data_IF_801577312592
#
_entry.id   IF_801577312592
#
_cell.length_a   1.000
_cell.length_b   1.000
_cell.length_c   1.000
_cell.angle_alpha   90.00
_cell.angle_beta   90.00
_cell.angle_gamma   90.00
#
_symmetry.space_group_name_H-M   'P 1'
#
loop_
_entity.id
_entity.type
_entity.pdbx_description
1 polymer ?
#
# COMPACT_ATOMS: atom_id res chain seq x y z
N UNK A 1 24.46 -30.51 -32.61
CA UNK A 1 23.47 -30.28 -32.89
C UNK A 1 22.63 -30.29 -31.58
N UNK A 2 22.28 -31.31 -31.30
CA UNK A 2 21.02 -31.44 -30.19
C UNK A 2 21.40 -30.36 -29.31
N UNK A 3 21.96 -29.46 -29.09
CA UNK A 3 21.82 -28.50 -27.37
C UNK A 3 20.86 -27.77 -28.33
N UNK A 4 20.65 -27.34 -29.65
CA UNK A 4 19.85 -26.76 -29.71
C UNK A 4 18.36 -26.91 -29.14
N UNK A 5 17.65 -27.69 -28.61
CA UNK A 5 16.61 -28.01 -28.05
C UNK A 5 16.43 -27.82 -26.76
N UNK A 6 17.31 -27.54 -26.07
CA UNK A 6 17.37 -27.05 -24.79
C UNK A 6 17.26 -25.96 -24.75
N UNK A 7 17.69 -25.37 -25.17
CA UNK A 7 17.32 -23.92 -25.08
C UNK A 7 15.52 -23.39 -25.88
N UNK A 8 15.35 -24.35 -26.21
CA UNK A 8 13.89 -23.63 -26.82
C UNK A 8 12.62 -24.25 -25.43
N UNK A 9 13.03 -25.44 -24.78
CA UNK A 9 13.09 -24.97 -23.46
C UNK A 9 12.90 -24.57 -21.93
N UNK A 10 13.37 -23.56 -22.18
CA UNK A 10 13.40 -22.20 -21.27
C UNK A 10 13.23 -21.23 -21.81
N UNK A 11 12.64 -21.14 -22.98
CA UNK A 11 11.72 -20.16 -23.45
C UNK A 11 10.36 -20.71 -23.11
N UNK A 12 10.41 -21.50 -23.11
CA UNK A 12 8.65 -22.06 -22.96
C UNK A 12 8.12 -22.00 -21.39
N UNK A 13 9.61 -21.56 -20.28
CA UNK A 13 9.61 -21.80 -19.50
C UNK A 13 8.77 -20.21 -19.08
N UNK A 14 9.94 -19.61 -19.57
CA UNK A 14 9.26 -18.00 -19.87
C UNK A 14 7.99 -17.42 -19.65
N UNK A 15 7.52 -18.04 -20.62
CA UNK A 15 5.89 -17.83 -21.40
C UNK A 15 5.08 -18.19 -19.85
N UNK A 16 5.06 -19.41 -19.63
CA UNK A 16 4.46 -19.71 -18.70
C UNK A 16 4.11 -18.70 -17.68
N UNK A 17 5.49 -18.34 -16.99
CA UNK A 17 5.33 -17.48 -15.89
C UNK A 17 4.66 -15.74 -16.20
N UNK A 18 4.51 -15.51 -17.19
CA UNK A 18 4.05 -14.38 -17.68
C UNK A 18 2.48 -14.59 -17.93
N UNK A 19 1.95 -15.49 -18.28
CA UNK A 19 0.43 -15.99 -18.04
C UNK A 19 -0.16 -15.70 -16.82
N UNK A 20 0.81 -16.47 -15.80
CA UNK A 20 0.62 -16.22 -14.20
C UNK A 20 0.39 -15.24 -13.92
N UNK A 21 1.08 -14.20 -14.03
CA UNK A 21 1.13 -12.83 -13.71
C UNK A 21 -0.24 -11.98 -14.37
N UNK A 22 -0.45 -12.18 -15.77
CA UNK A 22 -2.03 -11.76 -16.64
C UNK A 22 -2.93 -12.30 -15.49
N UNK A 23 -3.07 -13.39 -15.28
CA UNK A 23 -4.07 -13.98 -14.54
C UNK A 23 -4.12 -13.47 -13.00
N UNK A 24 -3.37 -12.72 -12.22
CA UNK A 24 -3.47 -12.01 -11.18
C UNK A 24 -4.08 -10.63 -11.36
N UNK A 25 -4.19 -9.69 -12.60
CA UNK A 25 -4.30 -9.06 -12.67
C UNK A 25 -5.95 -8.57 -13.26
N UNK A 26 -7.05 -9.72 -12.44
CA UNK A 26 -8.21 -9.48 -12.20
C UNK A 26 -8.34 -9.89 -11.09
N UNK A 27 -7.20 -10.01 -10.34
CA UNK A 27 -7.73 -10.41 -8.63
C UNK A 27 -8.30 -9.14 -8.04
N UNK A 28 -8.99 -8.93 -7.16
CA UNK A 28 -9.84 -7.79 -6.08
C UNK A 28 -8.46 -7.53 -5.67
N UNK A 29 -8.56 -6.27 -5.73
CA UNK A 29 -7.39 -5.08 -4.92
C UNK A 29 -7.69 -5.43 -3.86
N UNK A 30 -6.47 -5.72 -2.84
CA UNK A 30 -6.56 -5.70 -1.48
C UNK A 30 -6.20 -4.42 -0.67
N UNK A 31 -7.29 -4.54 0.29
CA UNK A 31 -6.51 -2.80 1.49
C UNK A 31 -4.93 -3.14 1.82
N UNK A 32 -4.95 -1.91 1.50
CA UNK A 32 -2.95 -1.42 1.86
C UNK A 32 -2.80 -0.30 2.39
N UNK A 33 -1.51 0.03 2.93
CA UNK A 33 -1.40 1.47 3.19
C UNK A 33 -0.17 1.69 2.65
N UNK A 34 -0.08 2.46 1.98
CA UNK A 34 1.24 3.05 1.28
C UNK A 34 1.79 4.31 1.56
N UNK A 35 2.94 4.75 2.32
CA UNK A 35 3.47 5.89 2.53
C UNK A 35 4.23 6.22 1.39
N UNK A 36 4.12 7.76 0.88
CA UNK A 36 5.09 8.27 -0.16
C UNK A 36 5.69 9.60 0.16
N UNK A 37 7.22 10.14 0.61
CA UNK A 37 8.24 8.83 0.05
C UNK A 37 8.13 7.42 1.09
N UNK A 38 9.04 6.44 1.63
CA UNK A 38 9.16 6.09 2.74
C UNK A 38 10.30 6.28 3.02
N UNK A 39 11.41 6.90 3.20
CA UNK A 39 11.92 7.59 3.44
C UNK A 39 12.35 9.37 2.88
N UNK A 40 12.17 10.09 4.52
CA UNK A 40 12.01 11.24 4.46
C UNK A 40 12.75 12.13 5.89
N UNK A 41 13.76 13.10 5.43
CA UNK A 41 14.13 14.02 6.01
C UNK A 41 13.39 14.49 7.17
N UNK A 42 14.35 14.56 8.63
CA UNK A 42 13.85 14.50 9.54
C UNK A 42 12.54 16.04 9.11
N UNK A 43 11.29 16.51 9.69
CA UNK A 43 10.08 17.25 9.43
C UNK A 43 9.74 17.47 7.99
N UNK A 44 10.26 16.74 7.68
CA UNK A 44 9.83 16.57 5.73
C UNK A 44 7.91 15.55 6.11
N UNK A 45 7.11 16.12 5.10
CA UNK A 45 6.11 15.51 4.72
C UNK A 45 6.27 14.61 4.32
N UNK A 46 5.24 13.19 4.56
CA UNK A 46 4.75 11.78 4.10
C UNK A 46 3.07 12.16 3.73
N UNK A 47 2.93 11.06 2.69
CA UNK A 47 1.68 11.28 2.07
C UNK A 47 1.02 9.85 2.52
N UNK A 48 0.31 9.64 2.73
CA UNK A 48 -0.70 8.64 2.94
C UNK A 48 -1.36 7.92 2.09
N UNK A 49 -1.72 6.93 1.21
CA UNK A 49 -2.82 6.45 0.78
C UNK A 49 -3.35 5.47 1.03
N UNK A 50 -4.49 4.59 1.62
CA UNK A 50 -5.28 3.88 2.00
C UNK A 50 -6.20 3.30 1.52
N UNK A 51 -6.18 2.34 1.01
CA UNK A 51 -7.71 1.46 0.59
C UNK A 51 -7.87 0.40 1.28
N UNK A 52 -9.11 0.46 1.61
CA UNK A 52 -9.72 -0.37 2.42
C UNK A 52 -10.96 -1.11 2.07
N UNK A 53 -11.35 -2.23 1.86
CA UNK A 53 -12.47 -3.03 1.43
C UNK A 53 -13.45 -3.00 2.22
N UNK A 54 -14.41 -3.02 1.53
CA UNK A 54 -15.67 -2.44 2.63
C UNK A 54 -15.87 -3.94 2.49
N UNK A 55 -16.51 -4.47 3.92
CA UNK A 55 -17.31 -5.88 4.59
C UNK A 55 -18.84 -5.02 4.66
N UNK A 56 -19.48 -5.90 4.40
CA UNK A 56 -20.84 -5.96 4.60
C UNK A 56 -21.41 -5.27 5.86
N UNK A 57 -22.51 -4.12 6.35
CA UNK A 57 -22.81 -3.58 7.43
C UNK A 57 -21.32 -2.50 8.11
N UNK A 58 -20.35 -2.38 7.06
CA UNK A 58 -19.39 -1.98 7.56
C UNK A 58 -19.78 -0.06 8.40
N UNK A 59 -18.98 0.14 9.38
CA UNK A 59 -19.29 1.36 9.99
C UNK A 59 -18.47 2.52 9.12
N UNK A 60 -18.06 3.69 10.21
CA UNK A 60 -17.18 4.58 9.92
C UNK A 60 -15.74 3.99 9.97
N UNK A 61 -14.35 4.71 9.29
CA UNK A 61 -13.63 4.52 9.53
C UNK A 61 -12.49 5.39 9.96
N UNK A 62 -11.64 5.61 11.10
CA UNK A 62 -11.18 6.29 11.51
C UNK A 62 -10.77 7.49 10.25
N UNK A 63 -10.87 8.65 11.08
CA UNK A 63 -10.42 9.80 10.36
C UNK A 63 -9.02 10.74 10.00
N UNK A 64 -8.11 9.61 10.57
CA UNK A 64 -6.70 9.86 10.77
C UNK A 64 -6.16 8.59 11.18
N UNK A 65 -4.58 9.27 10.68
CA UNK A 65 -3.51 8.48 10.74
C UNK A 65 -2.52 8.57 11.63
N UNK A 66 -2.51 7.90 12.71
CA UNK A 66 -1.49 7.91 13.73
C UNK A 66 -0.47 6.69 13.82
N UNK A 67 0.71 7.58 13.90
CA UNK A 67 1.91 6.18 14.40
C UNK A 67 3.36 6.89 14.95
N UNK A 68 3.55 6.65 15.65
CA UNK A 68 4.96 6.93 16.21
C UNK A 68 6.00 7.28 14.68
N UNK A 69 6.82 8.28 15.10
CA UNK A 69 7.33 9.09 13.73
C UNK A 69 6.93 9.94 12.91
N UNK A 70 5.38 10.22 13.24
CA UNK A 70 4.56 11.23 12.75
C UNK A 70 5.23 12.80 13.92
N UNK A 71 4.44 13.48 13.49
CA UNK A 71 4.76 15.06 13.91
C UNK A 71 3.54 15.06 15.19
N UNK A 72 2.67 14.76 14.07
CA UNK A 72 1.12 15.12 14.53
C UNK A 72 0.11 13.66 13.60
N UNK A 73 -0.86 13.84 14.27
CA UNK A 73 -1.91 12.28 13.36
C UNK A 73 -2.29 13.24 11.92
N UNK A 74 -1.84 12.47 10.72
CA UNK A 74 -2.50 13.23 9.60
C UNK A 74 -3.40 12.92 9.24
N UNK A 75 -4.43 13.79 8.76
CA UNK A 75 -6.26 13.71 8.61
C UNK A 75 -6.13 13.18 7.02
N UNK A 76 -7.20 12.34 7.01
CA UNK A 76 -7.79 11.60 5.93
C UNK A 76 -8.61 12.20 5.35
N UNK A 77 -9.05 12.30 4.34
CA UNK A 77 -10.25 12.38 3.54
C UNK A 77 -10.52 10.79 2.46
N UNK A 78 -11.81 11.02 2.16
CA UNK A 78 -12.19 9.72 1.31
C UNK A 78 -11.76 10.32 0.13
N UNK A 79 -11.44 9.92 -0.74
CA UNK A 79 -10.63 10.32 -2.04
C UNK A 79 -11.32 9.52 -3.31
N UNK A 80 -11.80 8.17 -2.81
CA UNK A 80 -12.87 7.58 -4.13
C UNK A 80 -13.17 6.09 -3.25
N UNK A 81 -13.43 5.43 -4.18
CA UNK A 81 -14.74 4.76 -3.80
C UNK A 81 -13.76 3.14 -4.18
N UNK A 82 -12.25 3.51 -4.59
CA UNK A 82 -11.74 2.55 -5.16
C UNK A 82 -11.82 2.39 -6.46
N UNK A 83 -12.97 2.64 -7.06
CA UNK A 83 -12.89 2.82 -8.64
C UNK A 83 -13.04 1.65 -9.02
N UNK A 84 -14.06 0.38 -7.90
CA UNK A 84 -14.15 -0.88 -8.56
C UNK A 84 -15.90 -1.04 -7.80
N UNK A 85 -17.02 -0.44 -8.29
CA UNK A 85 -17.97 -0.73 -8.28
C UNK A 85 -18.77 0.21 -6.32
N UNK A 86 -17.45 0.52 -5.55
CA UNK A 86 -18.15 0.88 -4.34
C UNK A 86 -17.61 -0.48 -3.41
N UNK A 87 -16.79 -0.98 -3.69
CA UNK A 87 -16.81 -1.90 -2.75
C UNK A 87 -15.44 -2.10 -2.14
N UNK A 88 -14.84 -0.79 -2.33
CA UNK A 88 -14.00 -0.51 -1.32
C UNK A 88 -13.70 1.22 -1.28
N UNK A 89 -13.07 1.66 -0.67
CA UNK A 89 -12.82 3.25 0.03
C UNK A 89 -11.40 3.43 -0.02
N UNK A 90 -10.60 4.65 -0.95
CA UNK A 90 -9.67 5.48 -0.82
C UNK A 90 -9.46 6.57 -0.06
N UNK A 91 -8.36 6.77 1.14
CA UNK A 91 -8.36 7.85 1.73
C UNK A 91 -6.97 8.14 1.95
N UNK A 92 -6.71 9.19 1.60
CA UNK A 92 -5.43 9.80 1.18
C UNK A 92 -5.59 11.20 1.99
N UNK A 93 -3.71 11.56 2.83
CA UNK A 93 -3.84 12.35 3.75
C UNK A 93 -2.13 12.29 3.52
N UNK A 94 -1.78 13.52 3.99
CA UNK A 94 -0.27 14.17 4.34
C UNK A 94 -0.26 14.78 5.14
N UNK A 95 1.41 14.72 6.35
CA UNK A 95 1.76 15.68 7.25
C UNK A 95 2.94 14.85 7.45
N UNK A 96 3.59 16.11 8.71
CA UNK A 96 4.95 15.94 8.70
C UNK A 96 5.20 15.39 9.62
N UNK A 97 6.53 14.35 9.32
CA UNK A 97 7.19 13.16 10.02
C UNK A 97 8.01 13.85 11.29
N UNK A 98 8.18 13.36 12.14
CA UNK A 98 8.84 14.32 13.31
C UNK A 98 10.47 14.38 12.92
N UNK A 99 11.09 14.92 13.75
CA UNK A 99 12.65 15.00 13.87
C UNK A 99 13.67 14.19 14.37
N UNK A 100 13.19 13.11 14.94
CA UNK A 100 14.19 11.55 15.47
C UNK A 100 14.24 10.73 14.84
N UNK A 101 15.18 10.81 13.95
CA UNK A 101 15.50 9.71 12.44
C UNK A 101 15.55 8.15 13.52
N UNK A 102 15.29 6.93 12.64
CA UNK A 102 14.43 6.22 12.74
C UNK A 102 13.81 5.23 11.56
N UNK A 103 13.78 4.12 12.06
CA UNK A 103 12.54 3.38 11.13
C UNK A 103 11.28 3.11 12.25
N UNK A 104 10.23 3.87 11.83
CA UNK A 104 8.74 3.35 11.99
C UNK A 104 7.67 2.32 11.40
N UNK A 105 6.55 2.58 12.07
CA UNK A 105 5.60 1.50 11.23
C UNK A 105 4.70 2.17 11.15
N UNK A 106 3.57 2.95 10.42
CA UNK A 106 2.33 2.65 10.51
C UNK A 106 1.52 2.09 10.29
N UNK A 107 0.24 2.02 11.49
CA UNK A 107 -1.07 0.90 10.99
C UNK A 107 -2.10 1.54 10.77
N UNK A 108 -2.90 0.85 10.19
CA UNK A 108 -4.44 1.78 9.79
C UNK A 108 -5.37 0.36 9.77
N UNK A 109 -6.38 0.62 10.68
CA UNK A 109 -7.21 -0.13 11.01
C UNK A 109 -8.64 -0.09 9.87
N UNK A 110 -8.55 -1.34 8.72
CA UNK A 110 -9.76 -0.85 7.77
C UNK A 110 -10.78 -2.37 8.12
N UNK A 111 -11.59 -1.74 9.00
CA UNK A 111 -13.04 -2.80 9.48
C UNK A 111 -11.95 -4.02 10.02
N UNK A 112 -10.97 -3.78 10.93
CA UNK A 112 -10.58 -5.18 11.38
C UNK A 112 -9.36 -5.87 10.20
N UNK A 113 -9.43 -5.26 9.55
CA UNK A 113 -8.23 -5.79 8.76
C UNK A 113 -6.95 -4.58 8.91
N UNK A 114 -5.83 -4.73 9.31
CA UNK A 114 -4.89 -4.08 9.89
C UNK A 114 -3.69 -4.38 8.87
N UNK A 115 -4.03 -2.71 8.04
CA UNK A 115 -3.10 -2.23 7.18
C UNK A 115 -1.63 -1.60 7.72
N UNK A 116 0.07 -1.98 7.03
CA UNK A 116 0.57 -1.67 7.62
C UNK A 116 1.71 -1.04 6.70
N UNK A 117 2.20 -0.11 6.82
CA UNK A 117 3.75 0.41 5.75
C UNK A 117 4.77 0.80 6.65
N UNK A 118 6.05 0.74 6.67
CA UNK A 118 6.97 1.12 7.28
C UNK A 118 7.54 2.08 6.68
N UNK A 119 8.49 3.28 7.55
CA UNK A 119 9.04 4.50 6.88
C UNK A 119 10.40 4.87 7.36
N UNK A 120 10.95 4.96 6.96
CA UNK A 120 12.25 5.97 7.82
C UNK A 120 12.45 7.35 7.97
N UNK A 121 12.58 7.84 8.78
CA UNK A 121 12.99 9.60 9.33
C UNK A 121 14.55 9.65 8.90
N UNK A 122 15.11 10.51 8.31
CA UNK A 122 16.50 10.18 8.08
C UNK A 122 17.06 11.49 9.10
N UNK A 123 18.27 12.21 8.93
CA UNK A 123 18.81 12.78 9.79
C UNK A 123 18.66 14.42 8.72
#
# INVERSE_FOLDING_TARGET
>A
MKFRSAALCVAGAALVSMMAGAGQANATRPSSLVLSPNAIVAGGTVTADIYCLRPSGAGELATTLVADGLAAPIPLRVVGDGGTGGIGVALRGDGPVGTVPGRYTASYDCWGWIVRAEFTVTS
#
